data_IF_406504564920
#
_entry.id   IF_406504564920
#
_cell.length_a   1.000
_cell.length_b   1.000
_cell.length_c   1.000
_cell.angle_alpha   90.00
_cell.angle_beta   90.00
_cell.angle_gamma   90.00
#
_symmetry.space_group_name_H-M   'P 1'
#
loop_
_entity.id
_entity.type
_entity.pdbx_description
1 polymer ?
#
# COMPACT_ATOMS: atom_id res chain seq x y z
N UNK A 1 7.61 -7.86 2.00
CA UNK A 1 7.55 -6.39 2.39
C UNK A 1 7.20 -5.52 0.90
N UNK A 2 6.39 -4.80 1.47
CA UNK A 2 5.75 -3.86 0.52
C UNK A 2 6.21 -2.71 0.16
N UNK A 3 7.57 -2.41 -0.24
CA UNK A 3 8.28 -1.19 0.02
C UNK A 3 7.83 0.00 -2.02
N UNK A 4 7.61 1.08 -1.44
CA UNK A 4 7.91 2.17 -2.09
C UNK A 4 9.02 3.13 -1.84
N UNK A 5 10.07 3.17 -2.84
CA UNK A 5 11.11 3.90 -3.03
C UNK A 5 11.00 5.46 -3.62
N UNK A 6 10.96 6.51 -3.36
CA UNK A 6 10.84 7.14 -4.48
C UNK A 6 9.54 6.73 -5.28
N UNK A 7 8.71 6.30 -5.03
CA UNK A 7 7.34 6.25 -5.65
C UNK A 7 7.74 4.67 -6.63
N UNK A 8 8.60 4.36 -6.33
CA UNK A 8 9.04 3.03 -7.45
C UNK A 8 8.43 1.57 -6.51
N UNK A 9 7.62 1.07 -6.79
CA UNK A 9 7.10 -0.55 -6.69
C UNK A 9 8.89 -1.06 -6.02
N UNK A 10 8.90 -1.50 -5.07
CA UNK A 10 10.04 -2.48 -4.52
C UNK A 10 9.47 -3.84 -3.39
N UNK A 11 9.19 -4.99 -4.02
CA UNK A 11 8.38 -5.94 -2.99
C UNK A 11 9.65 -6.88 -2.89
N UNK A 12 9.59 -6.98 -1.41
CA UNK A 12 10.60 -8.37 -0.78
C UNK A 12 9.46 -9.20 -1.43
N UNK A 13 9.94 -10.54 -1.47
CA UNK A 13 8.62 -11.77 -1.18
C UNK A 13 9.15 -13.06 -0.67
N UNK A 14 8.63 -13.75 -0.23
CA UNK A 14 8.56 -15.04 0.00
C UNK A 14 8.89 -15.55 -1.01
N UNK A 15 7.83 -16.29 -1.83
CA UNK A 15 7.67 -16.89 -2.60
C UNK A 15 7.24 -15.86 -4.06
N UNK A 16 7.19 -16.70 -5.61
CA UNK A 16 6.83 -16.07 -6.37
C UNK A 16 5.50 -15.98 -6.64
N UNK A 17 4.41 -16.78 -6.03
CA UNK A 17 3.05 -16.96 -5.57
C UNK A 17 2.90 -15.04 -4.93
N UNK A 18 3.99 -14.32 -4.12
CA UNK A 18 3.74 -13.01 -3.78
C UNK A 18 4.27 -12.01 -4.51
N UNK A 19 4.48 -12.34 -5.82
CA UNK A 19 4.61 -11.55 -7.01
C UNK A 19 3.30 -10.92 -7.79
N UNK A 20 2.02 -11.46 -7.30
CA UNK A 20 0.83 -11.16 -8.36
C UNK A 20 0.83 -9.64 -8.51
N UNK A 21 1.41 -9.00 -7.94
CA UNK A 21 0.91 -7.43 -7.82
C UNK A 21 1.70 -7.14 -9.46
N UNK A 22 2.55 -7.76 -9.49
CA UNK A 22 3.35 -7.47 -11.11
C UNK A 22 3.03 -8.42 -12.12
N UNK A 23 2.13 -7.52 -12.77
CA UNK A 23 1.52 -7.96 -14.04
C UNK A 23 2.57 -8.21 -15.15
N UNK A 24 2.19 -8.90 -16.18
CA UNK A 24 3.75 -9.38 -17.19
C UNK A 24 5.12 -9.09 -16.86
N UNK A 25 5.08 -9.89 -16.03
CA UNK A 25 6.54 -9.84 -15.00
C UNK A 25 7.85 -10.90 -15.92
N UNK A 26 8.86 -9.90 -16.23
CA UNK A 26 9.76 -10.77 -16.43
C UNK A 26 10.69 -11.42 -15.48
N UNK A 27 10.52 -12.71 -15.24
CA UNK A 27 11.60 -13.37 -14.35
C UNK A 27 13.27 -13.59 -14.81
N UNK A 28 14.27 -12.57 -13.92
CA UNK A 28 15.70 -13.12 -14.43
C UNK A 28 16.14 -13.01 -12.73
N UNK A 29 17.32 -14.17 -13.28
CA UNK A 29 18.58 -14.62 -11.84
C UNK A 29 19.23 -12.81 -11.66
N UNK A 30 18.46 -12.99 -10.16
CA UNK A 30 19.22 -11.88 -9.62
C UNK A 30 21.22 -11.79 -9.62
N UNK A 31 21.35 -13.03 -9.15
CA UNK A 31 22.91 -13.09 -9.66
C UNK A 31 24.08 -12.56 -11.12
N UNK A 32 22.75 -12.90 -12.06
CA UNK A 32 23.15 -11.49 -13.52
C UNK A 32 22.57 -10.32 -13.66
N UNK A 33 22.63 -9.40 -12.80
CA UNK A 33 21.82 -8.52 -12.41
C UNK A 33 22.61 -7.63 -11.44
N UNK A 34 24.00 -6.66 -11.94
CA UNK A 34 24.57 -5.92 -11.39
C UNK A 34 23.87 -4.57 -10.93
N UNK A 35 22.96 -4.38 -11.53
CA UNK A 35 22.35 -2.83 -11.38
C UNK A 35 20.74 -2.95 -12.13
N UNK A 36 19.98 -1.93 -11.62
CA UNK A 36 18.11 -2.07 -11.84
C UNK A 36 18.37 -1.30 -13.18
N UNK A 37 19.49 -0.31 -13.50
CA UNK A 37 19.21 0.66 -14.55
C UNK A 37 18.60 0.37 -15.95
N UNK A 38 19.12 -0.89 -16.15
CA UNK A 38 18.79 -1.31 -17.37
C UNK A 38 17.45 -2.07 -17.37
N UNK A 39 16.58 -2.14 -16.21
CA UNK A 39 16.06 -3.08 -15.99
C UNK A 39 14.45 -1.78 -16.32
N UNK A 40 13.51 -2.21 -17.36
CA UNK A 40 11.97 -1.96 -17.24
C UNK A 40 10.83 -2.80 -16.85
N UNK A 41 10.06 -2.03 -16.84
CA UNK A 41 8.60 -2.63 -16.65
C UNK A 41 8.22 -2.99 -15.22
N UNK A 42 8.02 -4.58 -15.55
CA UNK A 42 7.59 -5.70 -14.30
C UNK A 42 8.82 -6.57 -13.89
N UNK A 43 9.72 -6.79 -13.16
CA UNK A 43 10.89 -7.33 -12.99
C UNK A 43 11.37 -8.55 -11.88
N UNK A 44 11.25 -9.50 -11.37
CA UNK A 44 11.11 -10.46 -10.90
C UNK A 44 12.50 -11.20 -10.72
N UNK A 45 13.55 -10.49 -9.78
CA UNK A 45 14.86 -10.82 -9.53
C UNK A 45 14.78 -11.73 -8.36
N UNK A 46 14.94 -13.46 -9.28
CA UNK A 46 15.20 -14.88 -7.97
C UNK A 46 17.01 -14.68 -8.04
N UNK A 47 17.10 -15.42 -6.24
CA UNK A 47 18.65 -15.78 -5.75
C UNK A 47 19.12 -14.56 -5.80
N UNK A 48 18.61 -13.98 -5.53
CA UNK A 48 19.27 -12.58 -4.26
C UNK A 48 19.79 -12.42 -3.40
N UNK A 49 21.15 -12.48 -3.54
CA UNK A 49 22.02 -12.56 -2.33
C UNK A 49 21.65 -11.12 -1.23
N UNK A 50 21.32 -11.31 -0.10
CA UNK A 50 20.93 -10.06 0.83
C UNK A 50 21.83 -9.02 0.67
N UNK A 51 23.23 -9.30 0.45
CA UNK A 51 24.01 -8.00 0.02
C UNK A 51 23.41 -7.10 -1.10
N UNK A 52 23.11 -7.80 -1.86
CA UNK A 52 22.45 -7.27 -3.27
C UNK A 52 20.80 -6.62 -2.92
N UNK A 53 19.97 -6.85 -1.99
CA UNK A 53 19.17 -6.64 -1.58
C UNK A 53 19.37 -5.01 -1.26
N UNK A 54 20.47 -4.87 -0.23
CA UNK A 54 20.62 -3.46 -0.20
C UNK A 54 21.31 -2.53 -0.73
N UNK A 55 22.51 -3.09 -1.88
CA UNK A 55 22.56 -2.42 -3.34
C UNK A 55 21.58 -1.99 -3.63
N UNK A 56 20.29 -2.61 -4.35
CA UNK A 56 19.18 -2.26 -4.95
C UNK A 56 18.80 -1.24 -4.22
N UNK A 57 18.46 -1.00 -2.87
CA UNK A 57 17.96 -0.49 -2.47
C UNK A 57 18.57 0.79 -2.23
N UNK A 58 19.69 1.15 -2.05
CA UNK A 58 20.54 2.18 -2.27
C UNK A 58 20.44 2.72 -3.21
N UNK A 59 20.10 2.16 -4.53
CA UNK A 59 20.37 2.60 -5.65
C UNK A 59 18.70 2.77 -6.58
N UNK A 60 17.81 2.65 -5.61
CA UNK A 60 16.52 2.58 -5.71
C UNK A 60 16.36 4.65 -4.91
N UNK A 61 17.33 4.97 -3.96
CA UNK A 61 17.38 5.79 -3.28
C UNK A 61 17.79 7.09 -3.66
N UNK A 62 18.89 6.97 -4.22
CA UNK A 62 19.66 7.28 -5.32
C UNK A 62 18.84 7.92 -7.08
N UNK A 63 18.41 7.42 -7.25
CA UNK A 63 17.81 7.49 -8.80
C UNK A 63 16.15 7.47 -8.69
N UNK A 64 15.47 8.17 -9.57
CA UNK A 64 14.28 7.79 -10.04
C UNK A 64 13.78 6.93 -11.35
N UNK A 65 13.10 6.22 -11.06
CA UNK A 65 12.56 4.99 -11.77
C UNK A 65 11.01 5.50 -12.48
N UNK A 66 11.15 5.24 -13.60
CA UNK A 66 9.65 5.62 -14.27
C UNK A 66 9.30 4.22 -14.95
N UNK A 67 7.96 4.08 -14.72
CA UNK A 67 7.18 2.84 -14.81
C UNK A 67 7.99 1.41 -15.09
N UNK A 68 8.43 0.86 -13.68
CA UNK A 68 9.21 0.25 -13.49
C UNK A 68 8.55 -0.36 -11.76
N UNK A 69 8.44 -1.61 -11.76
CA UNK A 69 8.52 -2.25 -10.36
C UNK A 69 8.95 -3.66 -10.32
N UNK A 70 9.76 -3.93 -9.41
CA UNK A 70 10.74 -4.83 -8.86
C UNK A 70 10.20 -5.75 -7.66
N UNK A 71 10.08 -6.98 -7.96
CA UNK A 71 10.01 -8.40 -7.49
C UNK A 71 11.37 -8.59 -6.87
N UNK A 72 11.73 -8.66 -5.84
CA UNK A 72 12.84 -9.28 -4.80
C UNK A 72 12.64 -10.62 -4.40
N UNK A 73 13.30 -11.74 -4.69
CA UNK A 73 12.74 -12.93 -4.24
C UNK A 73 14.44 -12.95 -3.46
N UNK A 74 15.08 -12.40 -2.34
CA UNK A 74 16.26 -12.90 -1.65
C UNK A 74 16.55 -14.68 -1.52
N UNK A 75 17.41 -15.12 -1.27
CA UNK A 75 17.92 -16.26 -0.54
C UNK A 75 17.60 -15.96 0.87
N UNK A 76 17.13 -15.05 1.92
CA UNK A 76 16.91 -15.39 2.88
C UNK A 76 15.84 -13.62 3.76
N UNK A 77 14.66 -14.39 3.42
CA UNK A 77 13.84 -13.01 3.00
C UNK A 77 13.70 -12.29 4.87
N UNK A 78 14.15 -13.24 6.06
CA UNK A 78 14.06 -12.42 7.42
C UNK A 78 15.21 -11.31 7.55
N UNK A 79 16.17 -12.09 7.29
CA UNK A 79 17.54 -11.18 7.03
C UNK A 79 17.61 -9.95 6.09
N UNK A 80 17.00 -9.88 4.64
CA UNK A 80 17.04 -9.03 3.67
C UNK A 80 15.67 -8.02 4.74
N UNK A 81 14.49 -8.56 4.82
CA UNK A 81 13.95 -7.53 5.48
C UNK A 81 14.30 -6.89 6.74
N UNK A 82 15.40 -7.51 7.66
CA UNK A 82 15.75 -7.09 8.92
C UNK A 82 16.87 -5.65 8.65
N UNK A 83 17.74 -6.13 7.47
CA UNK A 83 18.70 -5.32 6.78
C UNK A 83 18.25 -3.94 6.46
N UNK A 84 17.02 -4.16 5.50
CA UNK A 84 16.23 -3.11 4.81
C UNK A 84 15.83 -2.31 6.03
N UNK A 85 15.34 -2.59 7.42
CA UNK A 85 14.62 -1.79 8.18
C UNK A 85 15.97 -1.57 9.12
N UNK A 86 17.06 -1.57 9.52
CA UNK A 86 18.29 -1.15 9.89
C UNK A 86 18.98 0.15 9.69
N UNK A 87 18.71 0.55 8.35
CA UNK A 87 18.57 1.82 7.40
C UNK A 87 17.94 2.58 7.69
N UNK A 88 17.01 2.83 8.42
CA UNK A 88 15.78 3.68 8.59
C UNK A 88 15.83 3.79 10.11
N UNK A 89 15.17 5.11 10.05
CA UNK A 89 14.86 5.55 11.24
C UNK A 89 12.85 4.97 11.30
N UNK A 90 12.34 4.22 11.84
CA UNK A 90 10.98 3.51 11.49
C UNK A 90 10.17 4.60 12.01
N UNK A 91 8.98 5.13 11.33
CA UNK A 91 7.79 6.13 11.53
C UNK A 91 6.60 5.15 11.25
N UNK A 92 5.86 5.04 12.27
CA UNK A 92 4.68 4.04 12.44
C UNK A 92 3.16 4.99 12.11
N UNK A 93 2.53 4.47 10.95
CA UNK A 93 1.25 5.24 10.49
C UNK A 93 0.36 4.05 10.24
N UNK A 94 -1.08 4.97 10.57
CA UNK A 94 -2.56 3.83 9.96
C UNK A 94 -3.63 4.68 9.03
N UNK A 95 -4.24 3.81 8.27
CA UNK A 95 -4.95 4.61 7.83
C UNK A 95 -5.97 3.49 6.85
N UNK A 96 -7.00 4.11 6.10
CA UNK A 96 -8.36 3.41 5.98
C UNK A 96 -8.59 3.59 4.24
N UNK A 97 -9.51 2.45 3.78
CA UNK A 97 -10.38 2.13 2.89
C UNK A 97 -11.62 2.45 3.42
N UNK A 98 -12.28 2.82 3.23
CA UNK A 98 -13.84 3.53 3.76
C UNK A 98 -14.60 3.20 2.97
N UNK A 99 -15.91 2.73 3.12
CA UNK A 99 -16.81 2.26 1.97
C UNK A 99 -17.94 2.83 2.55
N UNK A 100 -19.06 3.22 1.82
CA UNK A 100 -20.35 3.85 2.22
C UNK A 100 -21.31 2.61 2.25
N UNK A 101 -22.35 2.94 2.38
CA UNK A 101 -23.97 1.98 2.12
C UNK A 101 -24.00 1.46 0.49
N UNK A 102 -23.73 3.02 -0.32
CA UNK A 102 -23.28 2.83 -1.91
C UNK A 102 -22.81 2.25 -2.67
N UNK A 103 -21.63 1.55 -1.65
CA UNK A 103 -20.41 0.90 -2.31
C UNK A 103 -19.26 2.14 -3.03
N UNK A 104 -19.42 3.30 -2.50
CA UNK A 104 -18.35 4.47 -2.83
C UNK A 104 -17.37 4.32 -2.32
N UNK A 105 -16.26 4.95 -2.20
CA UNK A 105 -15.19 4.99 -1.46
C UNK A 105 -14.56 6.83 -1.15
N UNK A 106 -14.17 6.79 0.11
CA UNK A 106 -13.54 7.80 0.55
C UNK A 106 -12.42 8.46 0.08
N UNK A 107 -11.99 9.15 -0.59
CA UNK A 107 -10.69 9.56 -1.34
C UNK A 107 -10.52 11.22 -0.40
N UNK A 108 -9.59 11.75 -0.44
CA UNK A 108 -8.84 12.96 -0.53
C UNK A 108 -7.94 13.51 -1.47
N UNK A 109 -7.93 14.85 -1.51
CA UNK A 109 -6.93 15.29 -2.61
C UNK A 109 -6.16 16.14 -1.55
N UNK A 110 -5.06 16.11 -1.53
CA UNK A 110 -3.61 16.71 -0.64
C UNK A 110 -2.63 17.02 -1.44
N UNK A 111 -1.60 17.85 -1.82
CA UNK A 111 -0.69 18.24 -2.21
C UNK A 111 -0.15 17.82 -4.11
N UNK A 112 -1.90 17.93 -4.50
CA UNK A 112 -2.23 17.49 -5.57
C UNK A 112 -2.12 15.98 -6.23
N UNK A 113 -2.47 15.37 -5.65
CA UNK A 113 -2.49 13.95 -5.50
C UNK A 113 -4.12 13.40 -4.63
N UNK A 114 -4.27 12.82 -5.20
CA UNK A 114 -5.65 11.67 -4.48
C UNK A 114 -4.53 10.87 -3.53
N UNK A 115 -5.46 10.58 -2.28
CA UNK A 115 -4.46 9.71 -1.48
C UNK A 115 -6.10 9.27 -0.16
N UNK A 116 -5.42 8.28 0.48
CA UNK A 116 -6.78 7.37 1.43
C UNK A 116 -6.02 8.28 2.85
N UNK A 117 -7.18 8.53 3.62
CA UNK A 117 -6.90 8.87 4.81
C UNK A 117 -6.32 8.44 5.35
N UNK A 118 -5.23 9.30 6.65
CA UNK A 118 -3.72 8.08 7.22
C UNK A 118 -3.65 9.22 7.98
N UNK A 119 -3.05 8.92 9.09
CA UNK A 119 -1.66 9.77 9.64
C UNK A 119 -0.55 8.75 10.78
N UNK A 120 -0.33 9.55 11.55
CA UNK A 120 0.78 8.51 12.54
C UNK A 120 0.40 8.04 13.93
N UNK A 121 1.15 7.45 14.12
CA UNK A 121 0.27 7.17 15.79
C UNK A 121 0.84 8.42 16.83
N UNK A 122 -0.10 8.08 18.02
CA UNK A 122 0.59 9.07 18.92
C UNK A 122 1.00 7.94 20.11
N UNK A 123 1.61 8.43 20.95
CA UNK A 123 2.40 7.54 21.72
C UNK A 123 1.54 6.42 22.24
N UNK A 124 1.92 5.37 22.54
CA UNK A 124 1.07 4.44 22.77
C UNK A 124 -0.47 4.33 22.43
N UNK A 125 -0.46 4.56 21.16
CA UNK A 125 -1.66 4.38 20.43
C UNK A 125 -1.27 3.11 19.41
N UNK A 126 -2.53 2.30 19.38
CA UNK A 126 -2.27 0.96 18.77
C UNK A 126 -2.88 1.29 16.87
N UNK A 127 -2.59 0.47 15.74
CA UNK A 127 -2.54 1.02 14.67
C UNK A 127 -4.27 1.23 14.19
N UNK A 128 -4.94 0.14 14.90
CA UNK A 128 -6.31 0.28 14.97
C UNK A 128 -6.81 1.15 15.39
N UNK A 129 -6.45 1.74 16.55
CA UNK A 129 -6.89 3.19 16.92
C UNK A 129 -6.70 4.03 16.28
N UNK A 130 -5.24 4.77 15.83
CA UNK A 130 -4.42 5.75 15.01
C UNK A 130 -5.62 5.36 13.61
N UNK A 131 -5.92 4.64 12.86
CA UNK A 131 -6.22 4.30 12.12
C UNK A 131 -7.95 5.13 11.57
N UNK A 132 -8.44 4.77 12.99
CA UNK A 132 -10.02 4.97 13.10
C UNK A 132 -9.80 6.68 13.15
N UNK A 133 -8.93 7.26 14.00
CA UNK A 133 -8.58 8.17 14.50
C UNK A 133 -8.61 9.79 13.39
N UNK A 134 -7.51 8.84 12.83
CA UNK A 134 -7.01 9.65 11.37
C UNK A 134 -8.09 9.91 10.43
N UNK A 135 -8.61 8.83 10.62
CA UNK A 135 -10.09 8.94 9.46
C UNK A 135 -10.98 9.94 9.66
N UNK A 136 -11.25 9.76 10.99
CA UNK A 136 -12.12 10.90 11.37
C UNK A 136 -11.91 12.25 11.45
N UNK A 137 -10.41 12.49 12.30
CA UNK A 137 -9.93 13.94 11.91
C UNK A 137 -10.35 14.27 10.53
N UNK A 138 -8.93 13.40 9.45
CA UNK A 138 -8.99 14.01 8.12
C UNK A 138 -10.04 14.27 7.71
N UNK A 139 -11.13 13.40 7.79
CA UNK A 139 -12.57 13.57 6.73
C UNK A 139 -13.63 13.71 7.54
N UNK A 140 -13.77 13.91 8.44
CA UNK A 140 -15.18 14.19 9.56
C UNK A 140 -16.02 13.19 9.11
N UNK A 141 -15.73 11.75 8.81
CA UNK A 141 -16.73 10.98 8.03
C UNK A 141 -16.24 9.98 9.55
N UNK A 142 -17.17 9.66 10.56
CA UNK A 142 -17.63 8.41 11.31
C UNK A 142 -16.94 7.16 10.51
N UNK A 143 -16.72 6.41 10.88
CA UNK A 143 -16.18 5.18 10.72
C UNK A 143 -16.00 3.90 12.18
N UNK A 144 -16.30 2.47 10.97
CA UNK A 144 -16.50 1.07 11.98
C UNK A 144 -15.38 0.31 11.56
N UNK A 145 -14.02 0.14 11.92
CA UNK A 145 -13.00 -0.57 11.54
C UNK A 145 -13.66 -2.08 11.69
N UNK A 146 -12.92 -2.23 10.34
CA UNK A 146 -12.84 -3.80 9.95
C UNK A 146 -11.98 -4.54 9.74
N UNK A 147 -11.54 -5.36 9.03
CA UNK A 147 -10.48 -6.38 8.34
C UNK A 147 -9.16 -5.47 8.51
N UNK A 148 -7.69 -5.89 8.91
CA UNK A 148 -6.94 -5.95 7.80
C UNK A 148 -6.76 -5.84 6.46
N UNK A 149 -6.14 -4.53 5.52
CA UNK A 149 -6.11 -4.96 4.27
C UNK A 149 -4.64 -5.22 3.71
N UNK A 150 -3.99 -4.67 3.91
CA UNK A 150 -2.08 -4.80 4.09
C UNK A 150 -1.11 -3.50 5.05
N UNK A 151 -0.19 -3.38 4.66
CA UNK A 151 1.00 -3.16 4.68
C UNK A 151 1.82 -2.75 4.03
N UNK A 152 2.12 -1.02 3.88
CA UNK A 152 2.79 -1.17 2.69
C UNK A 152 4.03 0.13 3.72
N UNK A 153 5.42 0.27 3.29
CA UNK A 153 6.64 0.75 3.45
C UNK A 153 6.99 1.99 2.51
N UNK A 154 7.32 3.41 3.09
CA UNK A 154 7.76 4.16 1.91
C UNK A 154 8.75 4.93 2.32
N UNK A 155 9.71 5.13 2.21
CA UNK A 155 11.23 5.94 2.34
C UNK A 155 10.38 7.18 2.11
N UNK A 156 11.00 8.36 2.89
CA UNK A 156 11.28 9.82 2.62
C UNK A 156 12.60 9.96 3.27
N UNK A 157 13.03 11.25 3.27
CA UNK A 157 14.08 11.93 4.07
C UNK A 157 13.85 12.98 4.46
N UNK A 158 13.94 13.19 6.41
CA UNK A 158 13.90 14.78 6.79
C UNK A 158 15.26 15.11 7.16
N UNK A 159 15.93 16.43 7.50
CA UNK A 159 17.03 16.78 7.81
C UNK A 159 17.96 15.53 7.69
N UNK A 160 17.96 15.33 6.67
CA UNK A 160 18.90 13.51 5.87
C UNK A 160 19.14 12.69 6.99
N UNK A 161 17.89 12.88 7.27
CA UNK A 161 18.03 11.12 7.91
C UNK A 161 16.97 10.09 7.68
N UNK A 162 17.36 9.31 6.47
CA UNK A 162 16.27 8.20 5.72
C UNK A 162 15.17 7.90 7.03
N UNK A 163 13.91 7.71 6.42
CA UNK A 163 12.62 7.60 7.21
C UNK A 163 12.08 6.29 6.65
N UNK A 164 11.43 5.52 7.08
CA UNK A 164 11.25 4.42 6.30
C UNK A 164 9.83 4.22 7.46
N UNK A 165 8.32 4.42 6.35
CA UNK A 165 6.88 4.79 7.30
C UNK A 165 6.45 3.43 7.10
N UNK A 166 5.93 3.41 7.98
CA UNK A 166 5.14 1.83 8.28
C UNK A 166 3.71 2.26 8.07
N UNK A 167 2.98 2.05 7.03
CA UNK A 167 1.40 1.81 6.87
C UNK A 167 1.03 0.81 7.29
N UNK A 168 0.04 0.76 8.50
CA UNK A 168 -1.20 -0.14 8.23
C UNK A 168 -2.47 0.09 7.81
N UNK A 169 -3.30 -0.29 6.78
CA UNK A 169 -4.57 -0.28 6.00
C UNK A 169 -5.34 -1.12 6.48
N UNK A 170 -6.52 -0.34 6.70
CA UNK A 170 -7.57 -1.02 6.77
C UNK A 170 -8.93 -0.95 6.25
N UNK A 171 -9.79 -2.00 5.90
CA UNK A 171 -11.24 -1.79 5.32
C UNK A 171 -11.75 -1.16 6.69
N UNK A 172 -13.09 -0.26 6.40
CA UNK A 172 -13.73 0.53 7.34
C UNK A 172 -15.25 0.77 6.50
N UNK A 173 -15.94 0.47 7.39
CA UNK A 173 -17.53 1.19 6.56
C UNK A 173 -17.67 2.12 7.44
N UNK A 174 -18.37 3.32 6.35
CA UNK A 174 -19.09 4.37 6.85
C UNK A 174 -20.06 4.31 7.82
N UNK A 175 -20.33 4.74 9.32
CA UNK A 175 -21.16 5.15 10.14
C UNK A 175 -21.94 6.52 9.96
N UNK A 176 -21.53 7.67 9.56
CA UNK A 176 -22.00 9.06 9.41
C UNK A 176 -20.93 9.72 8.90
N UNK A 177 -21.33 10.38 7.49
CA UNK A 177 -20.45 11.39 6.76
C UNK A 177 -21.51 12.82 6.75
N UNK A 178 -22.13 13.19 8.04
CA UNK A 178 -22.97 14.05 8.08
C UNK A 178 -21.95 15.57 8.24
N UNK A 179 -20.98 15.04 8.99
CA UNK A 179 -19.94 16.11 9.52
C UNK A 179 -18.97 16.12 8.37
N UNK A 180 -18.92 15.87 7.23
CA UNK A 180 -17.64 15.51 6.19
C UNK A 180 -17.64 16.62 5.49
N UNK A 181 -16.03 17.23 6.47
CA UNK A 181 -15.21 18.19 5.37
C UNK A 181 -13.98 17.79 5.40
N UNK A 182 -12.96 18.17 4.82
CA UNK A 182 -11.57 18.30 5.19
C UNK A 182 -10.73 18.66 6.53
N UNK A 183 -9.59 18.24 6.79
CA UNK A 183 -8.99 18.84 7.98
C UNK A 183 -8.02 20.13 7.58
N UNK A 184 -8.33 20.87 8.07
CA UNK A 184 -7.62 22.49 7.46
C UNK A 184 -6.26 22.08 7.70
N UNK A 185 -5.25 21.83 8.42
CA UNK A 185 -3.98 21.60 9.01
C UNK A 185 -3.31 20.12 8.44
N UNK A 186 -3.67 19.74 7.46
CA UNK A 186 -3.06 18.32 6.95
C UNK A 186 -3.23 18.47 5.34
N UNK A 187 -2.86 19.77 4.89
CA UNK A 187 -3.36 20.03 3.78
C UNK A 187 -4.17 19.55 3.08
N UNK A 188 -5.45 18.94 3.55
CA UNK A 188 -6.61 18.64 2.61
C UNK A 188 -7.53 19.37 1.90
N UNK A 189 -7.25 18.93 0.59
CA UNK A 189 -8.23 20.44 -0.23
C UNK A 189 -9.41 20.05 -0.27
N UNK A 190 -9.78 18.75 -0.35
CA UNK A 190 -11.02 17.93 -0.75
C UNK A 190 -11.27 16.72 -0.34
N UNK A 191 -12.63 16.54 0.30
CA UNK A 191 -12.77 14.78 0.51
C UNK A 191 -14.10 14.45 -0.49
N UNK A 192 -13.95 13.13 -0.83
CA UNK A 192 -14.84 13.05 -2.00
C UNK A 192 -15.35 11.65 -1.78
N UNK A 193 -16.90 11.19 -1.75
CA UNK A 193 -16.99 9.78 -2.55
C UNK A 193 -17.01 9.72 -3.55
N UNK A 194 -15.96 8.67 -4.13
CA UNK A 194 -15.86 7.99 -5.74
C UNK A 194 -16.50 7.06 -5.67
N UNK A 195 -16.71 6.68 -7.02
CA UNK A 195 -17.00 5.27 -7.36
C UNK A 195 -15.85 4.42 -7.66
N UNK A 196 -15.76 3.06 -7.63
CA UNK A 196 -14.83 2.62 -8.74
C UNK A 196 -14.23 3.12 -9.70
N UNK A 197 -15.31 3.93 -10.92
CA UNK A 197 -14.36 4.46 -12.19
C UNK A 197 -14.11 5.35 -11.66
N UNK A 198 -14.57 6.56 -10.72
CA UNK A 198 -14.35 7.68 -9.94
C UNK A 198 -12.82 7.51 -9.68
N UNK A 199 -12.38 6.05 -8.73
CA UNK A 199 -11.07 6.13 -8.17
C UNK A 199 -10.15 5.44 -9.48
N UNK A 200 -10.66 4.68 -10.10
CA UNK A 200 -9.85 4.82 -11.40
C UNK A 200 -9.25 5.49 -12.36
N UNK A 201 -9.88 6.44 -12.58
CA UNK A 201 -9.62 7.77 -13.20
C UNK A 201 -8.82 8.69 -11.85
N UNK A 202 -9.33 8.86 -10.94
CA UNK A 202 -8.31 10.06 -9.59
C UNK A 202 -7.02 9.12 -9.77
N UNK A 203 -6.95 7.86 -9.52
CA UNK A 203 -5.95 7.44 -9.22
C UNK A 203 -4.74 7.29 -10.51
N UNK A 204 -4.84 7.79 -11.33
CA UNK A 204 -3.85 8.35 -12.52
C UNK A 204 -2.81 9.42 -11.86
N UNK A 205 -3.22 10.09 -10.67
CA UNK A 205 -3.32 10.94 -10.04
C UNK A 205 -2.91 11.08 -8.51
N UNK A 206 -2.25 9.90 -8.27
CA UNK A 206 -2.28 8.86 -6.94
C UNK A 206 -0.99 8.51 -6.90
N UNK A 207 -0.35 7.91 -5.53
CA UNK A 207 1.07 7.64 -5.21
C UNK A 207 0.69 5.87 -5.74
N UNK A 208 1.56 5.42 -6.34
CA UNK A 208 1.78 3.89 -6.32
C UNK A 208 1.26 3.05 -5.43
N UNK A 209 1.74 3.56 -4.48
CA UNK A 209 1.77 2.57 -3.06
C UNK A 209 0.07 2.64 -2.38
N UNK A 210 -0.79 3.93 -2.78
CA UNK A 210 -2.51 4.14 -2.94
C UNK A 210 -2.59 3.14 -3.69
N UNK A 211 -2.69 3.08 -5.28
CA UNK A 211 -3.13 1.90 -5.92
C UNK A 211 -2.83 0.61 -5.72
N UNK A 212 -1.70 0.40 -4.80
CA UNK A 212 -1.36 -1.31 -4.00
C UNK A 212 -2.37 -1.37 -3.66
N UNK A 213 -2.61 -0.65 -2.17
CA UNK A 213 -3.29 -0.37 -1.45
C UNK A 213 -4.81 -0.57 -1.87
N UNK A 214 -5.71 -0.28 -2.93
CA UNK A 214 -6.85 -0.63 -3.06
C UNK A 214 -6.94 -1.60 -4.28
N UNK A 215 -5.78 -1.83 -5.08
CA UNK A 215 -5.47 -3.38 -5.84
C UNK A 215 -5.91 -4.34 -4.66
N UNK A 216 -4.82 -4.63 -3.56
CA UNK A 216 -5.21 -5.40 -2.63
C UNK A 216 -6.80 -5.43 -1.80
N UNK A 217 -7.27 -4.34 -1.36
CA UNK A 217 -8.39 -4.14 -1.05
C UNK A 217 -9.52 -4.77 -2.04
N UNK A 218 -9.12 -4.45 -3.53
CA UNK A 218 -10.45 -5.15 -4.27
C UNK A 218 -10.31 -6.47 -4.79
N UNK A 219 -9.20 -7.10 -4.56
CA UNK A 219 -8.67 -8.24 -4.99
C UNK A 219 -9.58 -9.08 -3.14
N UNK A 220 -9.23 -8.60 -2.13
CA UNK A 220 -10.10 -9.53 -1.36
C UNK A 220 -11.74 -9.38 -1.23
N UNK A 221 -12.05 -8.32 -1.89
CA UNK A 221 -13.99 -8.03 -2.14
C UNK A 221 -13.94 -9.51 -2.88
N UNK A 222 -13.39 -9.78 -4.42
CA UNK A 222 -13.59 -10.32 -5.03
C UNK A 222 -13.70 -11.96 -4.86
N UNK A 223 -12.57 -11.99 -3.76
CA UNK A 223 -12.72 -13.62 -3.29
C UNK A 223 -13.68 -14.14 -2.23
N UNK A 224 -14.28 -12.92 -1.65
CA UNK A 224 -15.23 -13.01 -0.68
C UNK A 224 -16.13 -12.85 -1.58
N UNK A 225 -16.63 -12.33 -2.34
CA UNK A 225 -17.88 -12.57 -2.89
C UNK A 225 -18.10 -13.77 -3.85
N UNK A 226 -16.66 -14.32 -4.10
CA UNK A 226 -16.49 -15.98 -4.89
C UNK A 226 -17.36 -16.84 -3.68
N UNK A 227 -16.56 -16.83 -2.66
CA UNK A 227 -16.25 -17.74 -1.76
C UNK A 227 -18.07 -17.65 -1.07
N UNK A 228 -18.72 -16.57 -1.36
CA UNK A 228 -20.42 -16.43 -1.11
C UNK A 228 -21.20 -17.30 -1.81
N UNK A 229 -20.44 -17.25 -3.16
CA UNK A 229 -21.66 -17.97 -4.31
C UNK A 229 -21.49 -19.19 -4.21
N UNK A 230 -19.79 -19.82 -3.77
CA UNK A 230 -19.97 -21.35 -3.80
C UNK A 230 -21.01 -21.49 -2.51
N UNK A 231 -20.44 -21.34 -1.29
CA UNK A 231 -21.29 -21.79 -0.39
C UNK A 231 -22.78 -21.11 -0.65
N UNK A 232 -23.11 -21.04 -1.50
CA UNK A 232 -24.83 -20.70 -1.95
C UNK A 232 -25.29 -22.02 -2.69
N UNK A 233 -24.30 -21.89 -3.80
CA UNK A 233 -24.22 -23.31 -4.49
C UNK A 233 -24.40 -25.17 -4.23
N UNK A 234 -23.68 -24.58 -3.06
CA UNK A 234 -23.16 -26.03 -2.07
C UNK A 234 -25.04 -26.16 -1.17
N UNK A 235 -25.18 -25.06 -0.07
CA UNK A 235 -26.83 -25.43 0.27
C UNK A 235 -27.74 -25.37 -0.65
N UNK A 236 -27.91 -24.90 -2.02
CA UNK A 236 -28.67 -25.81 -2.87
C UNK A 236 -28.56 -26.56 -3.47
N UNK A 237 -27.40 -27.29 -3.34
CA UNK A 237 -27.25 -28.90 -4.01
C UNK A 237 -27.54 -30.10 -3.00
N UNK A 238 -27.38 -29.18 -1.22
CA UNK A 238 -27.48 -30.32 -0.32
C UNK A 238 -29.05 -30.07 0.64
N UNK A 239 -30.03 -29.28 -0.31
CA UNK A 239 -31.40 -29.29 -0.05
C UNK A 239 -32.23 -29.39 -0.76
#
# INVERSE_FOLDING_TARGET
MNLFINDTPFFLLRSLDEAWPLKHKNIIDGNEVSSLRNLSGAVVLINVRNDQVFNFLKELMDNQYEDVSFGILPDFYNEAKNLVKREFKIVDAAGGVVSNKKGKRLLIYRLKKWDLPKGKLDKGESFKMAAVREVEEETGVRVKLKNNITTTWHTYTIRNNPILKRNKWYAMDCLDDSAMKPQKGENIEKVVWMTDEEVSTAFKKSYRSIRYVMEVFNQRLLKKKEKKKEKKKRNKLSG
#
